data_IF_010552423492
#
_entry.id   IF_010552423492
#
_cell.length_a   1.000
_cell.length_b   1.000
_cell.length_c   1.000
_cell.angle_alpha   90.00
_cell.angle_beta   90.00
_cell.angle_gamma   90.00
#
_symmetry.space_group_name_H-M   'P 1'
#
loop_
_entity.id
_entity.type
_entity.pdbx_description
1 polymer ?
#
# COMPACT_ATOMS: atom_id res chain seq x y z
N UNK A 1 -8.07 3.05 -4.29
CA UNK A 1 -9.61 2.48 -3.74
C UNK A 1 -9.63 1.31 -3.56
N UNK A 2 -8.84 0.16 -3.58
CA UNK A 2 -9.28 -1.02 -2.97
C UNK A 2 -8.59 -0.57 -1.46
N UNK A 3 -7.80 -0.07 -0.98
CA UNK A 3 -7.40 0.18 0.86
C UNK A 3 -8.39 0.42 1.76
N UNK A 4 -8.94 1.86 0.84
CA UNK A 4 -9.67 2.49 1.21
C UNK A 4 -11.44 1.95 1.58
N UNK A 5 -11.38 1.38 0.74
CA UNK A 5 -12.81 0.50 0.64
C UNK A 5 -12.79 -1.14 1.78
N UNK A 6 -11.40 -1.58 1.85
CA UNK A 6 -10.58 -2.36 3.06
C UNK A 6 -11.53 -2.17 4.46
N UNK A 7 -10.61 -0.77 4.26
CA UNK A 7 -10.45 -0.38 5.63
C UNK A 7 -12.15 0.19 6.06
N UNK A 8 -13.02 0.49 4.72
CA UNK A 8 -14.24 0.60 5.37
C UNK A 8 -15.26 -0.19 5.65
N UNK A 9 -15.16 -1.28 5.01
CA UNK A 9 -15.51 -3.02 5.06
C UNK A 9 -14.97 -3.11 6.41
N UNK A 10 -14.30 -3.51 6.91
CA UNK A 10 -13.57 -3.80 8.26
C UNK A 10 -14.67 -3.21 9.09
N UNK A 11 -14.68 -1.72 8.88
CA UNK A 11 -15.02 -1.19 10.40
C UNK A 11 -16.60 -1.28 10.31
N UNK A 12 -17.45 -1.20 9.07
CA UNK A 12 -18.72 -1.51 9.39
C UNK A 12 -19.76 -2.68 9.29
N UNK A 13 -18.42 -4.14 9.20
CA UNK A 13 -19.13 -5.17 9.17
C UNK A 13 -17.68 -5.98 10.61
N UNK A 14 -17.72 -5.26 11.01
CA UNK A 14 -16.50 -5.44 12.40
C UNK A 14 -16.60 -6.82 13.08
N UNK A 15 -18.17 -7.05 13.07
CA UNK A 15 -18.46 -8.55 13.85
C UNK A 15 -18.68 -9.77 12.67
N UNK A 16 -18.72 -9.65 11.52
CA UNK A 16 -18.62 -10.54 10.51
C UNK A 16 -17.43 -11.39 9.89
N UNK A 17 -17.31 -12.50 10.79
CA UNK A 17 -16.06 -13.34 10.46
C UNK A 17 -15.96 -13.43 8.98
N UNK A 18 -16.90 -13.61 7.78
CA UNK A 18 -16.31 -13.49 6.76
C UNK A 18 -15.92 -12.68 5.89
N UNK A 19 -16.61 -11.72 6.06
CA UNK A 19 -15.78 -10.16 5.97
C UNK A 19 -14.49 -9.61 6.43
N UNK A 20 -14.21 -10.06 7.65
CA UNK A 20 -12.84 -9.94 8.42
C UNK A 20 -11.87 -11.03 7.48
N UNK A 21 -12.18 -12.36 7.35
CA UNK A 21 -11.33 -13.26 6.99
C UNK A 21 -11.22 -12.76 5.06
N UNK A 22 -11.74 -11.61 4.55
CA UNK A 22 -11.55 -11.14 3.68
C UNK A 22 -10.63 -9.95 3.35
N UNK A 23 -10.94 -9.29 4.55
CA UNK A 23 -10.34 -8.05 4.48
C UNK A 23 -8.92 -8.13 4.65
N UNK A 24 -8.13 -9.63 5.46
CA UNK A 24 -7.25 -10.26 5.62
C UNK A 24 -6.63 -10.60 4.89
N UNK A 25 -7.18 -11.01 3.70
CA UNK A 25 -6.64 -11.26 2.07
C UNK A 25 -5.99 -10.31 1.90
N UNK A 26 -7.15 -9.37 1.96
CA UNK A 26 -6.65 -7.92 0.95
C UNK A 26 -5.57 -7.15 1.70
N UNK A 27 -5.41 -6.87 2.89
CA UNK A 27 -3.92 -6.80 3.71
C UNK A 27 -3.01 -7.51 3.02
N UNK A 28 -3.14 -8.84 3.07
CA UNK A 28 -1.55 -9.53 2.34
C UNK A 28 -1.63 -9.78 1.32
N UNK A 29 -2.23 -9.18 -0.07
CA UNK A 29 -2.26 -8.85 -1.13
C UNK A 29 -1.81 -7.36 -1.19
N UNK A 30 -2.09 -6.74 -0.70
CA UNK A 30 -1.59 -4.40 -0.79
C UNK A 30 -0.47 -4.73 -0.41
N UNK A 31 0.25 -5.72 0.84
CA UNK A 31 1.41 -6.34 1.33
C UNK A 31 2.46 -6.56 0.23
N UNK A 32 1.76 -7.59 -0.32
CA UNK A 32 2.94 -7.90 -1.44
C UNK A 32 2.94 -7.39 -2.76
N UNK A 33 1.75 -6.51 -2.91
CA UNK A 33 2.16 -5.33 -4.11
C UNK A 33 3.33 -4.54 -3.74
N UNK A 34 3.31 -4.12 -2.42
CA UNK A 34 4.05 -2.72 -2.03
C UNK A 34 5.72 -3.19 -2.78
N UNK A 35 5.84 -4.98 -2.71
CA UNK A 35 7.05 -5.41 -3.05
C UNK A 35 7.42 -5.14 -4.08
N UNK A 36 6.63 -5.26 -5.55
CA UNK A 36 6.88 -5.47 -6.52
C UNK A 36 7.10 -4.45 -7.33
N UNK A 37 8.06 -4.32 -8.44
CA UNK A 37 8.52 -3.15 -8.87
C UNK A 37 8.04 -2.21 -9.53
N UNK A 38 6.35 -2.89 -10.19
CA UNK A 38 6.08 -1.71 -10.81
C UNK A 38 4.92 -0.32 -9.74
N UNK A 39 4.98 -0.86 -8.39
CA UNK A 39 4.50 0.01 -7.50
C UNK A 39 5.36 1.04 -6.83
N UNK A 40 6.94 0.38 -7.05
CA UNK A 40 7.98 0.99 -6.13
C UNK A 40 8.15 2.16 -7.75
N UNK A 41 8.04 2.01 -9.10
CA UNK A 41 7.75 2.65 -10.52
C UNK A 41 6.68 4.39 -10.46
N UNK A 42 5.17 3.37 -9.33
CA UNK A 42 4.14 4.32 -9.17
C UNK A 42 4.81 5.04 -8.04
N UNK A 43 5.47 4.83 -6.99
CA UNK A 43 5.82 5.53 -5.87
C UNK A 43 7.12 6.90 -6.57
N UNK A 44 7.95 6.09 -7.64
CA UNK A 44 9.18 7.57 -7.44
C UNK A 44 8.06 8.33 -8.35
N UNK A 45 7.38 8.06 -9.89
CA UNK A 45 6.28 8.39 -10.58
C UNK A 45 5.58 9.94 -9.46
N UNK A 46 4.99 9.24 -8.38
CA UNK A 46 4.31 10.00 -7.64
C UNK A 46 4.94 11.17 -6.70
N UNK A 47 6.44 10.86 -6.51
CA UNK A 47 7.12 11.93 -5.71
C UNK A 47 7.29 12.73 -6.67
N UNK A 48 7.80 12.54 -8.41
CA UNK A 48 8.16 13.64 -8.88
C UNK A 48 7.12 14.47 -9.58
N UNK A 49 5.50 13.41 -9.99
CA UNK A 49 4.79 14.44 -10.43
C UNK A 49 4.25 15.20 -9.04
N UNK A 50 4.10 14.70 -7.95
CA UNK A 50 2.85 15.43 -6.83
C UNK A 50 3.68 16.51 -6.18
N UNK A 51 4.95 16.31 -5.91
CA UNK A 51 6.13 17.09 -5.00
C UNK A 51 5.98 16.50 -3.57
N UNK A 52 5.32 15.23 -3.32
CA UNK A 52 5.12 14.82 -1.90
C UNK A 52 5.48 13.48 -1.72
N UNK A 53 6.61 13.22 -0.87
CA UNK A 53 7.17 12.17 -0.09
C UNK A 53 6.09 11.02 0.49
N UNK A 54 5.24 11.49 0.84
CA UNK A 54 4.33 10.90 2.04
C UNK A 54 3.17 10.67 1.35
N UNK A 55 2.73 9.83 0.46
CA UNK A 55 1.17 9.43 -0.17
C UNK A 55 0.21 8.65 0.85
N UNK A 56 0.61 8.59 2.44
CA UNK A 56 -0.24 8.63 3.61
C UNK A 56 -0.43 6.99 3.54
N UNK A 57 0.45 5.86 2.84
CA UNK A 57 -0.17 4.58 2.48
C UNK A 57 -0.74 4.04 4.15
N UNK A 58 -1.85 4.05 4.53
CA UNK A 58 -2.32 3.87 6.00
C UNK A 58 -2.52 2.09 6.00
N UNK A 59 -2.22 1.53 4.59
CA UNK A 59 -2.55 -0.08 5.21
C UNK A 59 -1.02 -0.82 5.01
N UNK A 60 -0.21 0.09 4.88
CA UNK A 60 1.21 -0.32 5.05
C UNK A 60 1.73 -0.91 6.13
N UNK A 61 3.01 -1.42 6.71
CA UNK A 61 3.69 -1.35 7.83
C UNK A 61 4.28 -0.41 7.57
N UNK A 62 5.26 0.45 8.75
CA UNK A 62 6.36 1.54 8.46
C UNK A 62 7.22 0.84 7.88
N UNK A 63 7.25 -0.06 8.26
CA UNK A 63 8.91 -1.53 7.21
C UNK A 63 8.32 -1.62 5.71
N UNK A 64 6.98 -1.81 5.48
CA UNK A 64 6.79 -1.81 4.09
C UNK A 64 6.59 -0.48 3.54
N UNK A 65 6.07 0.44 4.35
CA UNK A 65 6.17 1.75 3.14
C UNK A 65 8.01 2.27 3.18
N UNK A 66 8.99 1.82 4.38
CA UNK A 66 10.14 2.36 3.73
C UNK A 66 10.78 1.66 3.31
N UNK A 67 10.91 0.06 2.85
CA UNK A 67 11.15 -0.77 1.68
C UNK A 67 10.77 -0.26 0.20
N UNK A 68 9.65 0.07 0.38
CA UNK A 68 8.71 0.34 -0.92
C UNK A 68 9.64 2.19 -1.04
N UNK A 69 10.02 2.93 -0.33
CA UNK A 69 10.37 4.10 -0.59
C UNK A 69 11.76 3.70 -0.84
N UNK A 70 12.57 3.10 -0.09
CA UNK A 70 13.93 3.04 -0.69
C UNK A 70 13.79 2.37 -2.08
N UNK A 71 13.07 1.63 -2.36
CA UNK A 71 13.02 0.45 -3.78
C UNK A 71 12.68 1.73 -4.96
N UNK A 72 11.93 2.72 -4.49
CA UNK A 72 11.30 3.49 -5.67
C UNK A 72 12.49 4.76 -5.60
N UNK A 73 13.36 5.37 -5.44
CA UNK A 73 14.59 5.91 -5.09
C UNK A 73 15.68 5.14 -5.58
N UNK A 74 15.80 3.76 -5.76
CA UNK A 74 17.00 2.85 -6.27
C UNK A 74 16.62 3.31 -7.64
N UNK A 75 15.72 2.98 -8.36
CA UNK A 75 14.76 2.87 -9.65
C UNK A 75 15.32 3.88 -10.46
N UNK A 76 15.60 5.30 -9.90
CA UNK A 76 16.50 6.40 -10.63
C UNK A 76 17.73 6.69 -10.75
N UNK A 77 18.72 5.80 -10.20
CA UNK A 77 19.68 5.41 -10.60
C UNK A 77 20.45 4.65 -12.05
N UNK A 78 19.28 4.14 -12.64
CA UNK A 78 19.31 3.57 -13.98
C UNK A 78 18.89 4.15 -15.46
#
# INVERSE_FOLDING_TARGET
MIAQTNEILRRVASEDEEVQRYCEFVDRMLDWNSREEIWARAMSSWKDIMGDEDPFLFYLSEEARKDLDESADSLEDF
#
